data_IF_479203950129
#
_entry.id   IF_479203950129
#
_cell.length_a   1.000
_cell.length_b   1.000
_cell.length_c   1.000
_cell.angle_alpha   90.00
_cell.angle_beta   90.00
_cell.angle_gamma   90.00
#
_symmetry.space_group_name_H-M   'P 1'
#
loop_
_entity.id
_entity.type
_entity.pdbx_description
1 polymer ?
#
# COMPACT_ATOMS: atom_id res chain seq x y z
N UNK A 1 -13.13 -4.89 -3.89
CA UNK A 1 -11.62 -4.35 -3.25
C UNK A 1 -11.95 -4.01 -2.03
N UNK A 2 -11.81 -3.98 -0.66
CA UNK A 2 -11.09 -3.63 0.42
C UNK A 2 -10.33 -2.72 0.31
N UNK A 3 -10.55 -1.60 0.72
CA UNK A 3 -9.41 -0.18 0.82
C UNK A 3 -8.88 0.05 2.72
N UNK A 4 -7.67 -0.53 3.22
CA UNK A 4 -6.93 0.15 4.13
C UNK A 4 -6.19 1.11 4.40
N UNK A 5 -6.48 2.34 5.19
CA UNK A 5 -5.65 3.33 4.95
C UNK A 5 -4.84 2.82 6.00
N UNK A 6 -3.89 3.17 5.28
CA UNK A 6 -2.40 3.40 6.31
C UNK A 6 -1.94 4.76 6.74
N UNK A 7 -2.81 5.48 6.83
CA UNK A 7 -2.39 7.05 7.45
C UNK A 7 -3.72 7.27 8.06
N UNK A 8 -4.06 8.26 8.71
CA UNK A 8 -4.95 9.52 8.82
C UNK A 8 -5.78 9.57 7.61
N UNK A 9 -7.12 9.53 7.33
CA UNK A 9 -7.38 10.24 6.27
C UNK A 9 -7.28 11.62 6.65
N UNK A 10 -7.41 12.51 5.17
CA UNK A 10 -7.40 14.08 5.55
C UNK A 10 -6.47 14.47 3.83
N UNK A 11 -4.62 14.21 4.06
CA UNK A 11 -4.03 14.89 3.27
C UNK A 11 -3.22 14.00 2.77
N UNK A 12 -2.70 14.22 1.62
CA UNK A 12 -1.38 13.50 1.17
C UNK A 12 -0.02 14.09 1.60
N UNK A 13 0.95 12.72 1.86
CA UNK A 13 2.68 12.98 2.08
C UNK A 13 2.46 12.87 3.96
N UNK A 14 1.05 12.41 4.38
CA UNK A 14 1.61 11.51 6.06
C UNK A 14 2.39 10.53 5.93
N UNK A 15 2.78 10.51 7.18
CA UNK A 15 4.01 9.23 7.59
C UNK A 15 3.17 7.66 7.46
N UNK A 16 3.88 7.11 6.76
CA UNK A 16 3.05 5.59 7.24
C UNK A 16 2.58 4.93 8.66
N UNK A 17 1.74 4.42 8.67
CA UNK A 17 1.64 3.52 10.21
C UNK A 17 1.83 2.63 10.14
N UNK A 18 2.91 1.78 10.93
CA UNK A 18 3.22 0.28 10.83
C UNK A 18 2.03 -0.42 11.38
N UNK A 19 1.38 0.29 12.29
CA UNK A 19 0.47 -0.32 13.55
C UNK A 19 -0.87 -1.01 12.50
N UNK A 20 -0.90 -0.84 11.36
CA UNK A 20 -1.67 -1.16 10.19
C UNK A 20 -1.51 -2.34 9.43
N UNK A 21 -0.16 -3.31 9.53
CA UNK A 21 0.09 -4.50 8.96
C UNK A 21 -0.75 -5.16 9.59
N UNK A 22 -0.73 -5.29 10.81
CA UNK A 22 -2.48 -6.54 11.25
C UNK A 22 -3.42 -6.37 10.78
N UNK A 23 -3.90 -5.44 10.47
CA UNK A 23 -5.37 -4.91 10.33
C UNK A 23 -5.52 -5.44 8.56
N UNK A 24 -4.24 -5.52 7.81
CA UNK A 24 -4.08 -5.66 6.22
C UNK A 24 -4.16 -7.54 6.38
N UNK A 25 -3.65 -8.38 7.42
CA UNK A 25 -3.30 -9.63 7.71
C UNK A 25 -4.92 -10.50 7.99
N UNK A 26 -5.52 -9.31 8.78
CA UNK A 26 -6.56 -9.78 9.60
C UNK A 26 -7.50 -9.61 7.91
N UNK A 27 -7.90 -8.74 7.62
CA UNK A 27 -8.67 -8.17 6.01
C UNK A 27 -8.44 -9.91 5.34
N UNK A 28 -7.25 -10.42 4.49
CA UNK A 28 -6.79 -11.07 4.48
C UNK A 28 -7.11 -12.51 4.16
N UNK A 29 -7.17 -12.51 5.86
CA UNK A 29 -7.73 -13.95 6.48
C UNK A 29 -9.30 -13.80 6.39
N UNK A 30 -9.83 -12.93 6.70
CA UNK A 30 -11.40 -13.10 6.32
C UNK A 30 -11.73 -13.49 4.83
N UNK A 31 -11.20 -12.79 4.07
CA UNK A 31 -11.49 -13.17 2.32
C UNK A 31 -11.11 -14.12 2.03
N UNK A 32 -9.97 -14.50 2.85
CA UNK A 32 -9.41 -16.24 2.56
C UNK A 32 -10.98 -17.08 2.90
N UNK A 33 -11.47 -16.73 4.21
CA UNK A 33 -12.67 -17.60 4.42
C UNK A 33 -13.90 -17.44 3.65
N UNK A 34 -13.83 -16.58 2.76
CA UNK A 34 -15.04 -16.52 1.98
C UNK A 34 -14.82 -17.07 0.65
N UNK A 35 -16.26 -16.98 -0.32
CA UNK A 35 -15.70 -17.27 -2.15
C UNK A 35 -15.42 -16.06 -2.63
N UNK A 36 -15.32 -15.11 -1.97
CA UNK A 36 -14.82 -13.34 -2.06
C UNK A 36 -13.49 -13.55 -3.33
N UNK A 37 -13.71 -12.69 -4.48
CA UNK A 37 -12.41 -12.58 -5.01
C UNK A 37 -11.64 -11.41 -4.66
N UNK A 38 -11.83 -10.97 -3.24
CA UNK A 38 -11.72 -9.07 -3.35
C UNK A 38 -10.16 -9.16 -3.23
N UNK A 39 -9.71 -7.91 -3.98
CA UNK A 39 -8.28 -7.33 -3.86
C UNK A 39 -8.40 -6.83 -2.72
N UNK A 40 -6.96 -6.39 -1.53
CA UNK A 40 -6.82 -5.45 -0.73
C UNK A 40 -6.16 -4.45 -1.18
N UNK A 41 -6.83 -3.35 -1.25
CA UNK A 41 -5.94 -1.75 -1.43
C UNK A 41 -5.61 -1.38 -0.33
N UNK A 42 -4.16 -0.60 -0.50
CA UNK A 42 -3.52 0.20 0.52
C UNK A 42 -3.67 1.52 0.04
N UNK A 43 -3.66 2.49 0.87
CA UNK A 43 -3.56 3.90 0.63
C UNK A 43 -2.95 4.45 1.66
N UNK A 44 -2.04 5.64 1.14
CA UNK A 44 -1.45 6.63 2.15
C UNK A 44 -0.29 5.94 2.41
N UNK A 45 1.36 7.05 2.18
CA UNK A 45 2.56 6.95 2.73
C UNK A 45 3.22 5.44 2.02
N UNK A 46 2.61 5.22 0.74
CA UNK A 46 3.61 3.46 -0.28
C UNK A 46 4.57 4.81 -0.59
N UNK A 47 5.63 3.75 -0.49
CA UNK A 47 7.30 3.97 -1.18
C UNK A 47 7.59 2.70 -1.07
N UNK A 48 9.10 2.74 -2.03
CA UNK A 48 10.02 1.21 -1.66
C UNK A 48 9.70 0.87 -0.80
N UNK A 49 9.88 1.17 0.58
CA UNK A 49 9.99 1.16 2.13
C UNK A 49 8.78 0.30 2.25
N UNK A 50 7.93 0.72 2.29
CA UNK A 50 6.67 0.74 2.84
C UNK A 50 5.54 -0.34 2.03
N UNK A 51 5.85 -0.57 0.79
CA UNK A 51 4.99 -1.22 -0.20
C UNK A 51 5.66 -2.75 0.31
N UNK A 52 6.47 -3.31 0.34
CA UNK A 52 6.75 -4.80 0.62
C UNK A 52 6.37 -5.02 1.82
N UNK A 53 6.32 -4.18 2.94
CA UNK A 53 5.52 -4.36 3.77
C UNK A 53 4.40 -5.18 4.62
N UNK A 54 3.61 -4.12 3.12
CA UNK A 54 1.97 -3.96 3.16
C UNK A 54 1.76 -5.26 1.67
N UNK A 55 2.39 -5.20 0.73
CA UNK A 55 2.44 -6.87 0.31
C UNK A 55 2.83 -7.98 0.99
N UNK A 56 3.71 -8.01 1.70
CA UNK A 56 3.71 -9.16 2.62
C UNK A 56 2.89 -9.81 3.50
N UNK A 57 1.68 -8.10 4.07
CA UNK A 57 0.81 -8.35 5.17
C UNK A 57 -0.24 -8.80 4.08
N UNK A 58 -0.68 -9.04 2.80
CA UNK A 58 -1.27 -9.15 2.00
C UNK A 58 -2.07 -8.58 1.04
N UNK A 59 -1.66 -6.80 1.12
CA UNK A 59 -2.12 -6.19 -0.35
C UNK A 59 -1.34 -6.38 -1.48
N UNK A 60 -2.62 -6.06 -2.09
CA UNK A 60 -1.91 -6.66 -3.74
C UNK A 60 -2.22 -4.90 -4.89
N UNK A 61 -2.87 -3.80 -4.00
CA UNK A 61 -3.48 -2.89 -4.87
C UNK A 61 -2.58 -1.47 -4.22
N UNK A 62 -2.22 -0.51 -4.63
CA UNK A 62 -1.25 0.12 -3.95
C UNK A 62 -1.40 1.71 -4.15
N UNK A 63 -1.68 2.59 -3.59
CA UNK A 63 -1.99 3.68 -4.31
C UNK A 63 -0.65 4.10 -3.58
N UNK A 64 -0.60 5.05 -4.55
CA UNK A 64 1.04 5.81 -4.56
C UNK A 64 0.85 7.20 -5.42
N UNK A 65 1.70 8.61 -4.55
CA UNK A 65 0.87 9.72 -5.30
C UNK A 65 2.37 10.68 -4.60
N UNK A 66 3.08 10.62 -4.14
CA UNK A 66 4.27 11.31 -3.25
C UNK A 66 5.36 10.81 -4.01
N UNK A 67 6.03 9.26 -3.85
CA UNK A 67 6.45 8.61 -3.87
C UNK A 67 6.76 8.36 -5.68
N UNK A 68 5.95 8.38 -6.47
CA UNK A 68 5.93 8.61 -8.02
C UNK A 68 6.33 10.20 -8.35
N UNK A 69 5.45 10.58 -8.04
CA UNK A 69 5.19 12.11 -8.70
C UNK A 69 6.12 12.94 -8.18
N UNK A 70 6.81 13.04 -6.95
CA UNK A 70 8.10 13.59 -6.44
C UNK A 70 9.13 13.41 -6.17
N UNK A 71 9.39 11.93 -6.84
CA UNK A 71 10.75 11.11 -7.63
C UNK A 71 11.51 12.26 -7.71
N UNK A 72 12.64 12.23 -7.09
CA UNK A 72 13.94 13.36 -7.57
C UNK A 72 14.74 12.82 -9.42
N UNK A 73 13.84 11.93 -9.54
CA UNK A 73 14.29 11.42 -11.19
C UNK A 73 13.35 11.16 -11.91
N UNK A 74 12.28 11.94 -11.85
CA UNK A 74 10.97 11.78 -12.75
C UNK A 74 10.03 10.32 -12.27
N UNK A 75 8.92 10.87 -12.87
CA UNK A 75 7.52 9.87 -13.00
C UNK A 75 8.51 8.04 -13.41
N UNK A 76 8.68 8.23 -14.03
CA UNK A 76 9.38 6.84 -14.92
C UNK A 76 10.04 6.12 -13.82
N UNK A 77 11.12 7.05 -13.10
CA UNK A 77 12.11 6.37 -11.90
C UNK A 77 11.72 5.91 -10.74
N UNK A 78 10.20 6.78 -10.35
CA UNK A 78 9.29 6.28 -9.35
C UNK A 78 8.65 5.13 -9.39
N UNK A 79 7.62 5.33 -10.80
CA UNK A 79 7.28 3.98 -10.66
C UNK A 79 7.88 2.43 -10.72
N UNK A 80 9.54 2.71 -11.65
CA UNK A 80 10.36 1.59 -11.71
C UNK A 80 10.78 1.52 -10.25
N UNK A 81 11.20 2.13 -9.22
CA UNK A 81 11.36 1.99 -7.84
C UNK A 81 10.34 1.21 -7.15
N UNK A 82 9.37 1.53 -7.22
CA UNK A 82 8.13 0.49 -6.49
C UNK A 82 7.74 -0.85 -7.41
N UNK A 83 7.93 -0.92 -8.48
CA UNK A 83 8.49 -2.17 -9.26
C UNK A 83 8.98 -3.61 -8.87
N UNK A 84 10.67 -2.73 -8.68
CA UNK A 84 11.74 -3.21 -8.37
C UNK A 84 11.90 -3.58 -6.46
N UNK A 85 10.86 -3.45 -5.89
CA UNK A 85 10.67 -3.30 -4.47
C UNK A 85 9.77 -4.71 -3.95
N UNK A 86 9.45 -5.20 -5.13
CA UNK A 86 8.09 -6.49 -4.64
C UNK A 86 8.90 -7.43 -6.17
#
# INVERSE_FOLDING_TARGET
LVLVMTVNPGYSGQQFIPMVLPKIRKVKNLISNTTSGAMIQVDGGIDPTTLPLCYQAGAKVFVAATSVFKHPNGIAAGIAALRTAI
#
